data_IF_431252415934
#
_entry.id   IF_431252415934
#
_cell.length_a   1.000
_cell.length_b   1.000
_cell.length_c   1.000
_cell.angle_alpha   90.00
_cell.angle_beta   90.00
_cell.angle_gamma   90.00
#
_symmetry.space_group_name_H-M   'P 1'
#
loop_
_entity.id
_entity.type
_entity.pdbx_description
1 polymer ?
#
# COMPACT_ATOMS: atom_id res chain seq x y z
N UNK A 1 -6.52 26.81 6.08
CA UNK A 1 -4.68 26.65 5.02
C UNK A 1 -4.32 27.91 4.07
N UNK A 2 -3.52 28.26 4.57
CA UNK A 2 -2.91 29.59 3.64
C UNK A 2 -2.21 28.97 2.56
N UNK A 3 -2.44 28.45 1.74
CA UNK A 3 -1.28 27.55 0.58
C UNK A 3 -3.14 27.21 -0.96
N UNK A 4 -2.32 26.86 -1.46
CA UNK A 4 -3.33 26.59 -2.73
C UNK A 4 -3.69 24.92 -3.05
N UNK A 5 -4.80 24.68 -3.13
CA UNK A 5 -4.90 23.23 -3.18
C UNK A 5 -4.10 22.02 -3.59
N UNK A 6 -3.80 21.20 -3.13
CA UNK A 6 -3.15 20.13 -4.01
C UNK A 6 -4.28 19.09 -4.65
N UNK A 7 -3.65 18.29 -5.61
CA UNK A 7 -4.67 17.05 -6.29
C UNK A 7 -4.32 15.80 -5.10
N UNK A 8 -5.54 15.33 -4.81
CA UNK A 8 -5.20 13.78 -4.01
C UNK A 8 -4.35 13.11 -4.75
N UNK A 9 -3.18 12.48 -3.42
CA UNK A 9 -2.22 11.52 -4.04
C UNK A 9 -3.13 10.25 -4.45
N UNK A 10 -2.17 9.59 -4.79
CA UNK A 10 -2.46 8.63 -5.52
C UNK A 10 -3.32 7.14 -4.77
N UNK A 11 -4.26 6.44 -5.39
CA UNK A 11 -5.14 5.86 -4.74
C UNK A 11 -5.95 6.44 -3.88
N UNK A 12 -6.31 7.80 -4.33
CA UNK A 12 -7.56 8.50 -3.15
C UNK A 12 -8.30 9.38 -3.83
N UNK A 13 -9.46 10.03 -3.30
CA UNK A 13 -10.21 10.88 -3.87
C UNK A 13 -10.60 11.84 -2.95
N UNK A 14 -11.47 12.44 -3.28
CA UNK A 14 -12.50 13.94 -2.25
C UNK A 14 -13.29 14.24 -3.33
N UNK A 15 -14.59 14.77 -2.97
CA UNK A 15 -15.63 15.27 -3.57
C UNK A 15 -16.08 16.54 -3.05
N UNK A 16 -15.56 16.68 -1.60
CA UNK A 16 -16.05 17.97 -1.34
C UNK A 16 -14.91 18.93 -1.60
N UNK A 17 -15.60 20.06 -1.44
CA UNK A 17 -14.32 21.66 -1.69
C UNK A 17 -13.84 21.45 -0.47
N UNK A 18 -12.52 22.46 -0.36
CA UNK A 18 -11.69 22.53 0.83
C UNK A 18 -11.22 20.94 2.06
N UNK A 19 -11.08 20.20 1.10
CA UNK A 19 -10.80 18.77 1.70
C UNK A 19 -9.70 18.50 2.19
N UNK A 20 -9.69 18.28 3.84
CA UNK A 20 -7.83 18.67 4.09
C UNK A 20 -7.60 16.40 4.23
N UNK A 21 -8.21 16.42 3.75
CA UNK A 21 -7.94 14.63 3.29
C UNK A 21 -8.85 14.06 3.05
N UNK A 22 -8.10 13.55 1.36
CA UNK A 22 -8.28 12.60 0.43
C UNK A 22 -8.86 11.20 1.20
N UNK A 23 -10.09 10.25 1.10
CA UNK A 23 -10.47 9.43 1.33
C UNK A 23 -10.16 8.37 0.17
N UNK A 24 -9.31 7.47 0.76
CA UNK A 24 -9.06 5.54 0.17
C UNK A 24 -10.23 5.81 -1.11
N UNK A 25 -9.52 4.93 -2.31
CA UNK A 25 -10.47 4.41 -2.99
C UNK A 25 -10.44 3.16 -2.58
N UNK A 26 -11.80 2.56 -2.73
CA UNK A 26 -12.09 0.72 -2.57
C UNK A 26 -10.84 0.02 -3.06
N UNK A 27 -10.35 -0.85 -1.83
CA UNK A 27 -9.32 -1.54 -2.26
C UNK A 27 -8.06 -1.22 -1.51
N UNK A 28 -8.26 0.19 -1.42
CA UNK A 28 -6.59 1.13 -0.81
C UNK A 28 -6.86 1.47 0.34
N UNK A 29 -6.03 1.74 1.22
CA UNK A 29 -5.42 2.00 2.72
C UNK A 29 -4.60 2.83 3.13
N UNK A 30 -4.20 3.41 4.18
CA UNK A 30 -3.54 4.27 4.83
C UNK A 30 -3.38 3.38 6.27
N UNK A 31 -1.90 3.41 6.26
CA UNK A 31 -1.91 2.84 7.91
C UNK A 31 -1.69 4.49 8.85
N UNK A 32 -2.29 3.77 9.97
CA UNK A 32 -2.05 4.74 10.72
C UNK A 32 -0.98 5.77 11.44
N UNK A 33 0.21 5.16 10.76
CA UNK A 33 1.37 6.09 10.89
C UNK A 33 1.64 7.02 9.62
N UNK A 34 0.76 7.06 8.12
CA UNK A 34 1.08 7.33 7.30
C UNK A 34 0.18 8.88 7.44
N UNK A 35 0.52 9.88 6.30
CA UNK A 35 -0.25 11.41 6.57
C UNK A 35 -1.28 11.59 5.39
N UNK A 36 -1.92 12.69 5.71
CA UNK A 36 -3.10 12.90 4.65
C UNK A 36 -2.60 12.78 3.69
N UNK A 37 -1.68 13.64 3.41
CA UNK A 37 -1.25 13.59 1.88
C UNK A 37 0.17 12.20 1.18
N UNK A 38 0.01 11.28 2.13
CA UNK A 38 0.34 9.93 1.73
C UNK A 38 -0.16 9.35 0.91
N UNK A 39 0.23 8.94 -0.69
CA UNK A 39 -0.40 7.72 -1.17
C UNK A 39 -1.51 6.77 -0.66
N UNK A 40 -2.29 6.66 -0.89
CA UNK A 40 -2.99 5.17 -0.07
C UNK A 40 -2.93 4.19 -1.38
N UNK A 41 -1.89 2.68 -0.37
CA UNK A 41 -1.64 1.35 -0.94
C UNK A 41 -2.77 0.43 -0.29
N UNK A 42 -2.17 -0.58 -1.00
CA UNK A 42 -2.83 -1.61 -1.21
C UNK A 42 -2.02 -3.13 -0.67
N UNK A 43 -2.68 -4.29 -0.20
CA UNK A 43 -2.06 -5.29 -0.06
C UNK A 43 -1.10 -5.37 -0.97
N UNK A 44 0.19 -6.44 -0.97
CA UNK A 44 0.53 -6.68 -2.18
C UNK A 44 0.09 -7.92 -2.76
N UNK A 45 1.07 -8.12 -3.72
CA UNK A 45 0.69 -9.45 -4.50
C UNK A 45 1.10 -10.91 -3.18
N UNK A 46 0.96 -12.16 -3.70
CA UNK A 46 1.57 -13.04 -3.34
C UNK A 46 3.00 -12.88 -3.93
N UNK A 47 4.27 -13.43 -2.63
CA UNK A 47 5.63 -13.79 -3.07
C UNK A 47 5.70 -14.55 -3.98
N UNK A 48 6.47 -14.36 -5.17
CA UNK A 48 6.85 -15.36 -6.10
C UNK A 48 7.96 -16.08 -5.72
N UNK A 49 7.83 -17.60 -6.74
CA UNK A 49 9.26 -18.60 -6.68
C UNK A 49 9.43 -18.86 -5.26
N UNK A 50 8.06 -19.94 -4.63
CA UNK A 50 8.19 -20.19 -3.60
C UNK A 50 9.16 -21.39 -3.59
N UNK A 51 10.30 -21.78 -2.50
CA UNK A 51 11.18 -23.04 -3.14
C UNK A 51 11.12 -23.33 -1.67
N UNK A 52 10.69 -24.86 -1.36
CA UNK A 52 11.21 -25.59 -0.35
C UNK A 52 12.21 -26.45 0.13
N UNK A 53 13.24 -25.90 0.59
CA UNK A 53 14.16 -27.17 1.17
C UNK A 53 13.80 -27.91 2.25
N UNK A 54 13.95 -29.25 2.24
CA UNK A 54 14.12 -29.83 3.52
C UNK A 54 15.15 -30.37 3.88
N UNK A 55 15.91 -30.67 5.21
CA UNK A 55 16.89 -31.35 5.33
C UNK A 55 16.54 -32.37 6.67
N UNK A 56 16.33 -33.15 6.46
CA UNK A 56 16.14 -34.12 7.60
C UNK A 56 14.61 -33.95 8.10
N UNK A 57 14.37 -33.15 9.46
CA UNK A 57 13.41 -32.02 10.26
C UNK A 57 13.48 -30.82 9.94
N UNK A 58 14.49 -29.83 9.68
CA UNK A 58 14.36 -28.58 9.13
C UNK A 58 13.67 -28.36 7.62
N UNK A 59 12.95 -27.60 7.84
CA UNK A 59 12.56 -26.45 6.38
C UNK A 59 12.62 -25.08 5.79
N UNK A 60 13.50 -24.92 4.94
CA UNK A 60 14.67 -23.34 4.68
C UNK A 60 13.05 -23.22 3.39
N UNK A 61 12.61 -21.90 3.69
CA UNK A 61 11.93 -21.60 2.40
C UNK A 61 12.52 -20.72 2.17
N UNK A 62 12.43 -20.48 0.69
CA UNK A 62 13.26 -19.65 -0.64
C UNK A 62 12.09 -19.02 -1.28
N UNK A 63 12.11 -17.37 -1.36
CA UNK A 63 11.13 -16.62 -1.93
C UNK A 63 11.42 -15.69 -2.66
N UNK A 64 11.05 -14.71 -3.82
CA UNK A 64 11.20 -13.40 -4.83
C UNK A 64 10.05 -12.54 -4.07
N UNK A 65 10.59 -11.37 -4.24
CA UNK A 65 9.57 -10.24 -3.60
C UNK A 65 8.39 -10.44 -4.91
N UNK A 66 7.01 -9.82 -4.17
CA UNK A 66 6.01 -9.82 -4.91
C UNK A 66 5.98 -8.99 -6.12
N UNK A 67 5.35 -8.92 -7.30
CA UNK A 67 5.16 -8.42 -8.55
C UNK A 67 4.41 -7.36 -8.19
N UNK A 68 3.83 -6.70 -7.35
CA UNK A 68 3.02 -5.69 -7.37
C UNK A 68 3.70 -5.21 -6.17
N UNK A 69 4.21 -3.74 -6.10
CA UNK A 69 4.95 -3.09 -4.93
C UNK A 69 4.32 -1.82 -4.99
#
# INVERSE_FOLDING_TARGET
GEGPCSPCPPNSRTTSGAAMVCTCRNGFFRADTDTADSACTSVPSAPRSVISNVNETSLVLEWSEPQDT
#
